data_IF_343595819667
#
_entry.id   IF_343595819667
#
_cell.length_a   1.000
_cell.length_b   1.000
_cell.length_c   1.000
_cell.angle_alpha   90.00
_cell.angle_beta   90.00
_cell.angle_gamma   90.00
#
_symmetry.space_group_name_H-M   'P 1'
#
loop_
_entity.id
_entity.type
_entity.pdbx_description
1 polymer ?
#
# COMPACT_ATOMS: atom_id res chain seq x y z
N UNK A 1 20.98 4.03 0.15
CA UNK A 1 19.55 3.91 0.69
C UNK A 1 19.55 4.74 1.79
N UNK A 2 18.19 6.18 1.87
CA UNK A 2 18.28 6.62 3.03
C UNK A 2 17.11 6.09 4.03
N UNK A 3 18.36 5.21 5.04
CA UNK A 3 17.36 3.96 5.70
C UNK A 3 16.52 4.96 6.65
N UNK A 4 17.04 6.03 7.37
CA UNK A 4 16.19 6.81 8.37
C UNK A 4 15.03 7.85 8.07
N UNK A 5 14.70 7.54 6.71
CA UNK A 5 13.41 8.09 6.35
C UNK A 5 12.66 7.22 5.71
N UNK A 6 13.27 6.07 5.18
CA UNK A 6 12.13 4.88 4.97
C UNK A 6 11.72 4.23 6.92
N UNK A 7 12.49 4.12 7.77
CA UNK A 7 12.08 4.63 8.95
C UNK A 7 11.11 4.90 9.63
N UNK A 8 10.95 6.53 9.38
CA UNK A 8 10.47 7.32 9.31
C UNK A 8 8.61 6.89 8.92
N UNK A 9 8.96 6.71 7.39
CA UNK A 9 7.55 6.18 6.86
C UNK A 9 7.02 4.96 7.11
N UNK A 10 7.68 3.78 7.83
CA UNK A 10 7.26 3.08 8.57
C UNK A 10 6.70 3.14 10.27
N UNK A 11 7.33 3.59 10.49
CA UNK A 11 6.77 4.02 11.61
C UNK A 11 5.59 5.20 12.16
N UNK A 12 5.32 5.89 11.21
CA UNK A 12 3.81 6.68 10.35
C UNK A 12 2.60 6.25 10.24
N UNK A 13 3.49 4.84 9.28
CA UNK A 13 2.31 4.13 8.82
C UNK A 13 1.96 3.05 9.58
N UNK A 14 2.38 2.51 10.57
CA UNK A 14 2.51 1.97 12.07
C UNK A 14 1.69 2.53 12.65
N UNK A 15 1.70 3.93 13.14
CA UNK A 15 1.04 4.33 13.96
C UNK A 15 -0.41 4.66 13.55
N UNK A 16 -0.33 5.19 11.49
CA UNK A 16 -1.65 5.48 11.47
C UNK A 16 -2.52 4.06 11.35
N UNK A 17 -2.11 3.19 10.59
CA UNK A 17 -3.08 1.74 10.73
C UNK A 17 -3.50 1.67 11.44
N UNK A 18 -2.67 1.66 12.98
CA UNK A 18 -3.20 1.30 14.76
C UNK A 18 -4.05 2.31 14.81
N UNK A 19 -4.64 3.15 14.45
CA UNK A 19 -5.49 4.54 14.55
C UNK A 19 -6.65 4.50 14.09
N UNK A 20 -6.58 3.95 12.67
CA UNK A 20 -8.11 3.58 11.63
C UNK A 20 -9.17 2.85 12.39
N UNK A 21 -9.93 4.21 12.55
CA UNK A 21 -11.74 3.31 12.59
C UNK A 21 -12.41 2.18 11.81
N UNK A 22 -13.32 1.42 12.51
CA UNK A 22 -14.03 0.76 11.37
C UNK A 22 -14.37 1.64 10.04
N UNK A 23 -14.13 0.95 8.73
CA UNK A 23 -14.40 1.16 8.01
C UNK A 23 -13.52 2.23 6.73
N UNK A 24 -12.59 2.88 7.92
CA UNK A 24 -11.53 3.92 7.85
C UNK A 24 -10.30 3.24 6.84
N UNK A 25 -10.61 4.32 5.87
CA UNK A 25 -9.38 4.06 5.04
C UNK A 25 -8.25 5.17 5.21
N UNK A 26 -6.80 4.82 4.81
CA UNK A 26 -5.67 5.51 4.46
C UNK A 26 -4.95 5.50 3.08
N UNK A 27 -4.63 6.02 2.57
CA UNK A 27 -4.26 6.29 1.01
C UNK A 27 -2.62 7.38 1.12
N UNK A 28 -1.91 6.60 1.22
CA UNK A 28 -0.69 7.32 0.63
C UNK A 28 0.24 7.27 -1.05
N UNK A 29 -0.19 8.14 -1.79
CA UNK A 29 -0.07 8.10 -3.00
C UNK A 29 1.06 9.44 -3.55
N UNK A 30 2.03 8.96 -4.63
CA UNK A 30 2.81 9.83 -5.11
C UNK A 30 2.43 11.19 -6.16
N UNK A 31 3.12 12.11 -5.81
CA UNK A 31 2.24 12.89 -6.67
C UNK A 31 1.68 13.16 -7.88
N UNK A 32 0.92 13.19 -8.19
CA UNK A 32 0.14 12.94 -9.84
C UNK A 32 1.17 13.30 -10.86
N UNK A 33 1.53 12.83 -11.66
CA UNK A 33 2.14 13.03 -12.89
C UNK A 33 0.98 13.70 -13.85
N UNK A 34 1.10 14.65 -14.39
CA UNK A 34 -0.11 15.18 -15.34
C UNK A 34 -0.48 14.03 -15.80
N UNK A 35 -1.86 13.43 -15.62
CA UNK A 35 -2.81 12.80 -16.55
C UNK A 35 -2.09 10.94 -16.31
N UNK A 36 -2.03 11.20 -15.54
CA UNK A 36 -1.74 9.62 -14.46
C UNK A 36 -2.17 9.49 -13.42
N UNK A 37 -2.83 8.51 -12.93
CA UNK A 37 -3.07 7.47 -11.33
C UNK A 37 -1.31 7.66 -10.87
N UNK A 38 -0.67 8.64 -9.87
CA UNK A 38 0.49 8.04 -9.80
C UNK A 38 0.13 6.33 -8.35
N UNK A 39 1.81 6.10 -8.19
CA UNK A 39 1.69 4.80 -7.51
C UNK A 39 1.23 5.22 -6.23
N UNK A 40 0.38 4.42 -5.53
CA UNK A 40 -0.14 4.70 -4.35
C UNK A 40 -0.07 3.13 -3.99
N UNK A 41 -0.14 3.00 -2.00
CA UNK A 41 -0.71 2.26 -1.66
C UNK A 41 -1.89 2.65 -0.45
N UNK A 42 -2.48 1.77 -0.49
CA UNK A 42 -4.05 2.13 0.29
C UNK A 42 -4.34 0.91 1.77
N UNK A 43 -4.77 1.42 2.68
CA UNK A 43 -5.32 0.28 3.60
C UNK A 43 -6.76 0.76 4.05
N UNK A 44 -7.69 -0.07 3.80
CA UNK A 44 -8.83 -0.31 4.37
C UNK A 44 -9.33 -1.00 6.08
N UNK A 45 -10.23 -0.56 6.50
CA UNK A 45 -9.82 -1.52 8.51
C UNK A 45 -11.15 -1.86 7.95
N UNK A 46 -11.26 -3.43 7.94
CA UNK A 46 -13.35 -3.87 7.76
C UNK A 46 -12.69 -4.89 8.63
N UNK A 47 -13.42 -4.22 10.41
CA UNK A 47 -13.43 -4.68 11.25
C UNK A 47 -12.15 -5.16 11.96
N UNK A 48 -11.64 -6.53 12.35
CA UNK A 48 -10.40 -6.88 12.70
C UNK A 48 -9.47 -6.91 11.70
N UNK A 49 -9.55 -7.22 10.56
CA UNK A 49 -9.28 -7.36 9.26
C UNK A 49 -8.41 -6.07 8.75
N UNK A 50 -7.52 -5.88 7.77
CA UNK A 50 -6.94 -4.91 6.98
C UNK A 50 -6.98 -4.73 5.84
N UNK A 51 -7.47 -4.78 4.70
CA UNK A 51 -7.39 -4.62 3.00
C UNK A 51 -6.21 -3.90 3.06
N UNK A 52 -5.31 -4.84 2.57
CA UNK A 52 -4.27 -3.06 1.77
C UNK A 52 -4.30 -3.89 0.59
N UNK A 53 -3.67 -2.06 -0.03
CA UNK A 53 -3.77 -2.70 -1.97
C UNK A 53 -2.72 -1.99 -2.24
N UNK A 54 -2.00 -2.31 -2.90
CA UNK A 54 -1.06 -1.34 -3.95
C UNK A 54 -1.37 -1.39 -5.51
N UNK A 55 -0.75 -0.81 -5.94
CA UNK A 55 -0.89 -0.40 -7.52
C UNK A 55 -0.65 -1.41 -8.57
N UNK A 56 -1.29 -2.14 -9.53
CA UNK A 56 -0.79 -2.80 -10.33
C UNK A 56 -0.99 -2.22 -11.60
N UNK A 57 -0.22 -3.11 -12.37
CA UNK A 57 -0.23 -2.73 -13.98
C UNK A 57 -1.79 -2.05 -15.19
N UNK A 58 -2.64 -2.05 -14.42
CA UNK A 58 -3.90 -1.78 -14.82
C UNK A 58 -3.41 -0.23 -14.75
N UNK A 59 -2.98 0.40 -13.50
CA UNK A 59 -2.97 1.87 -13.11
C UNK A 59 -1.47 2.75 -13.21
N UNK A 60 -0.58 1.56 -13.50
CA UNK A 60 0.88 1.92 -13.70
C UNK A 60 1.89 1.32 -14.34
N UNK A 61 2.63 1.46 -15.06
CA UNK A 61 3.77 0.70 -15.96
C UNK A 61 4.35 0.33 -14.76
N UNK A 62 4.26 -1.13 -14.51
CA UNK A 62 5.15 -1.70 -13.56
C UNK A 62 5.83 -2.99 -14.77
N UNK A 63 7.06 -3.61 -14.07
CA UNK A 63 7.78 -4.44 -15.36
C UNK A 63 7.39 -5.73 -14.53
N UNK A 64 7.48 -6.93 -15.42
CA UNK A 64 7.30 -8.03 -14.97
C UNK A 64 7.92 -9.00 -13.69
N UNK A 65 9.56 -7.72 -13.53
CA UNK A 65 9.84 -8.01 -12.43
C UNK A 65 9.20 -7.29 -11.05
N UNK A 66 8.37 -6.05 -11.32
CA UNK A 66 7.95 -5.56 -9.98
C UNK A 66 6.87 -6.80 -9.67
N UNK A 67 6.22 -6.82 -10.74
CA UNK A 67 4.70 -7.68 -10.31
C UNK A 67 5.68 -9.13 -9.83
N UNK A 68 6.02 -9.93 -9.92
CA UNK A 68 6.63 -11.34 -9.87
C UNK A 68 7.21 -10.80 -8.17
N UNK A 69 8.24 -9.13 -7.49
CA UNK A 69 8.39 -9.32 -6.29
C UNK A 69 7.05 -9.11 -5.67
N UNK A 70 6.88 -7.76 -6.11
CA UNK A 70 5.36 -8.24 -5.14
C UNK A 70 4.50 -9.33 -4.67
N UNK A 71 3.85 -10.15 -5.75
CA UNK A 71 3.70 -11.64 -5.33
C UNK A 71 4.79 -12.44 -4.62
N UNK A 72 5.44 -12.59 -4.59
CA UNK A 72 6.82 -13.31 -3.72
C UNK A 72 6.45 -12.73 -2.53
N UNK A 73 6.13 -11.36 -2.16
CA UNK A 73 6.55 -10.64 -0.91
C UNK A 73 4.98 -11.26 -0.45
N UNK A 74 3.97 -11.88 -1.29
CA UNK A 74 2.73 -12.12 -0.21
C UNK A 74 1.60 -11.62 -0.90
N UNK A 75 1.43 -10.53 -1.92
CA UNK A 75 0.75 -9.86 -2.69
C UNK A 75 -0.23 -10.52 -3.43
N UNK A 76 -1.54 -10.40 -3.66
CA UNK A 76 -2.16 -11.33 -5.13
C UNK A 76 -2.01 -10.74 -5.94
N UNK A 77 -1.83 -11.85 -6.77
CA UNK A 77 -2.47 -11.60 -8.30
C UNK A 77 -3.72 -10.94 -8.64
N UNK A 78 -3.78 -9.61 -9.26
CA UNK A 78 -4.72 -9.17 -9.62
C UNK A 78 -5.78 -9.84 -10.49
N UNK A 79 -5.65 -10.54 -11.12
CA UNK A 79 -6.51 -11.69 -11.88
C UNK A 79 -6.97 -13.07 -11.23
N UNK A 80 -6.72 -12.97 -9.81
CA UNK A 80 -7.09 -14.33 -8.82
C UNK A 80 -6.93 -13.18 -7.25
N UNK A 81 -7.94 -12.92 -7.12
CA UNK A 81 -7.98 -12.36 -5.59
C UNK A 81 -8.62 -13.23 -4.48
N UNK A 82 -7.94 -13.12 -3.53
CA UNK A 82 -7.93 -13.61 -2.54
C UNK A 82 -9.66 -13.40 -1.52
N UNK A 83 -9.87 -13.95 -1.01
CA UNK A 83 -11.42 -13.55 0.29
C UNK A 83 -12.32 -12.81 -0.37
N UNK A 84 -12.65 -13.04 -1.80
CA UNK A 84 -13.65 -12.30 -2.53
C UNK A 84 -13.38 -10.74 -2.70
N UNK A 85 -12.15 -10.52 -2.70
CA UNK A 85 -12.18 -8.92 -2.68
C UNK A 85 -12.30 -8.63 -4.10
N UNK A 86 -12.90 -7.44 -4.68
CA UNK A 86 -13.05 -7.21 -5.94
C UNK A 86 -12.20 -5.80 -6.22
N UNK A 87 -10.59 -5.75 -6.71
CA UNK A 87 -9.60 -5.08 -7.09
C UNK A 87 -8.85 -5.52 -8.02
N UNK A 88 -8.36 -4.84 -9.05
CA UNK A 88 -7.60 -4.49 -9.96
C UNK A 88 -6.45 -3.95 -9.61
N UNK A 89 -6.06 -3.75 -8.16
CA UNK A 89 -4.85 -3.77 -7.58
C UNK A 89 -4.08 -5.16 -7.55
N UNK A 90 -3.29 -5.06 -6.62
CA UNK A 90 -2.19 -6.29 -5.19
C UNK A 90 -3.11 -6.21 -4.31
N UNK A 91 -3.74 -6.88 -4.07
CA UNK A 91 -4.16 -6.78 -2.27
C UNK A 91 -3.34 -8.22 -1.36
N UNK A 92 -3.19 -7.54 -0.25
CA UNK A 92 -2.42 -8.16 0.90
C UNK A 92 -3.63 -7.80 1.85
N UNK A 93 -3.85 -9.42 2.98
CA UNK A 93 -5.17 -9.60 3.92
C UNK A 93 -4.07 -9.53 5.21
N UNK A 94 -4.28 -7.78 6.43
CA UNK A 94 -3.82 -7.43 7.44
C UNK A 94 -4.46 -8.10 8.53
N UNK A 95 -4.13 -8.04 9.83
CA UNK A 95 -4.97 -7.68 10.84
C UNK A 95 -4.45 -6.53 11.49
N UNK A 96 -5.36 -5.31 12.51
CA UNK A 96 -5.48 -4.77 12.96
C UNK A 96 -5.03 -5.25 14.16
N UNK A 97 -4.75 -5.87 14.81
CA UNK A 97 -4.33 -6.06 16.33
C UNK A 97 -2.23 -6.47 15.68
N UNK A 98 -2.12 -6.33 14.56
CA UNK A 98 -0.73 -6.31 13.61
C UNK A 98 -0.18 -5.45 12.46
N UNK A 99 -0.41 -4.25 13.19
CA UNK A 99 -0.81 -2.89 12.53
C UNK A 99 1.06 -3.02 11.88
N UNK A 100 1.75 -3.05 12.28
CA UNK A 100 3.34 -2.98 11.66
C UNK A 100 3.67 -3.99 11.05
N UNK A 101 3.02 -5.29 10.91
CA UNK A 101 3.01 -6.10 9.46
C UNK A 101 2.67 -5.40 8.46
N UNK A 102 1.44 -5.16 8.72
CA UNK A 102 0.77 -4.00 7.45
C UNK A 102 1.75 -2.80 6.96
N UNK A 103 2.43 -2.10 8.06
CA UNK A 103 2.83 -1.38 7.39
C UNK A 103 4.17 -1.97 6.30
N UNK A 104 4.79 -2.79 7.64
CA UNK A 104 5.47 -3.33 6.65
C UNK A 104 5.62 -3.82 5.16
N UNK A 105 4.68 -4.38 5.01
CA UNK A 105 4.36 -4.89 3.38
C UNK A 105 4.20 -3.62 2.41
N UNK A 106 3.63 -2.39 3.34
CA UNK A 106 2.99 -1.03 2.54
C UNK A 106 4.35 -1.11 1.94
N UNK A 107 5.23 -0.15 2.95
CA UNK A 107 6.84 0.05 2.88
C UNK A 107 7.35 -0.97 1.70
N UNK A 108 7.73 -2.02 2.07
CA UNK A 108 8.11 -3.44 0.80
C UNK A 108 7.30 -2.32 -0.23
N UNK A 109 6.48 -2.49 -0.82
CA UNK A 109 5.50 -2.36 -1.76
C UNK A 109 5.93 -0.81 -2.58
N UNK A 110 5.94 0.01 -1.81
CA UNK A 110 6.08 1.17 -2.42
C UNK A 110 7.98 1.38 -2.96
N UNK A 111 8.94 0.49 -2.07
CA UNK A 111 10.42 0.30 -2.97
C UNK A 111 9.94 -0.53 -3.69
N UNK A 112 9.42 -1.53 -3.77
CA UNK A 112 9.13 -2.55 -5.27
C UNK A 112 8.68 -1.89 -6.67
N UNK A 113 7.87 -1.24 -6.21
CA UNK A 113 7.47 -0.05 -7.25
C UNK A 113 8.25 0.76 -7.55
N UNK A 114 9.29 1.11 -6.81
CA UNK A 114 10.58 2.23 -7.46
C UNK A 114 10.35 3.44 -7.47
N UNK A 115 8.92 3.58 -6.03
CA UNK A 115 8.29 5.00 -6.12
C UNK A 115 10.08 5.73 -4.93
N UNK A 116 9.60 7.00 -5.19
CA UNK A 116 10.53 8.13 -4.31
C UNK A 116 10.58 7.45 -2.76
N UNK A 117 10.87 8.08 -1.95
CA UNK A 117 11.11 8.09 -0.34
C UNK A 117 9.59 9.03 0.33
N UNK A 118 8.43 9.09 0.34
CA UNK A 118 7.08 9.73 0.55
C UNK A 118 7.66 11.22 1.28
N UNK A 119 7.40 12.12 1.24
CA UNK A 119 7.34 13.66 1.40
C UNK A 119 6.43 14.09 2.06
N UNK A 120 6.79 15.49 1.66
CA UNK A 120 5.59 16.67 2.28
C UNK A 120 4.74 16.47 0.37
N UNK A 121 5.26 16.05 -0.58
CA UNK A 121 4.61 16.86 -1.79
C UNK A 121 3.38 15.18 -2.12
N UNK A 122 3.62 13.99 -1.17
CA UNK A 122 3.16 12.76 -1.58
C UNK A 122 1.44 13.14 -1.00
N UNK A 123 0.87 12.71 -1.64
CA UNK A 123 -0.90 12.70 -0.88
C UNK A 123 -0.63 12.00 -0.04
N UNK A 124 -1.21 12.44 1.46
CA UNK A 124 -1.89 11.36 3.20
C UNK A 124 -3.03 11.96 2.82
N UNK A 125 -3.78 11.00 2.77
CA UNK A 125 -5.35 11.32 2.81
C UNK A 125 -6.12 9.90 3.98
N UNK A 126 -7.04 10.36 4.67
CA UNK A 126 -8.05 9.40 5.32
C UNK A 126 -8.88 9.58 5.22
N UNK A 127 -9.96 8.61 4.62
CA UNK A 127 -11.45 8.54 3.99
C UNK A 127 -12.41 8.17 5.19
N UNK A 128 -13.34 8.23 5.89
CA UNK A 128 -14.56 7.26 6.37
C UNK A 128 -15.65 7.59 5.68
#
# INVERSE_FOLDING_TARGET
MDDAAWTRTLEELTAEIGALGDHESLLLAEPDPPGAIGRYVQVSRLGDDLLCECVSAAYADLSPEQTAALQRAGWSDPDRQPRGATSENHVFWGRVEDAASSAHMLVAALQTLGTGIPDERWTRQRVS
#
